data_IF_859089658698
#
_entry.id   IF_859089658698
#
_cell.length_a   1.000
_cell.length_b   1.000
_cell.length_c   1.000
_cell.angle_alpha   90.00
_cell.angle_beta   90.00
_cell.angle_gamma   90.00
#
_symmetry.space_group_name_H-M   'P 1'
#
loop_
_entity.id
_entity.type
_entity.pdbx_description
1 polymer ?
#
# COMPACT_ATOMS: atom_id res chain seq x y z
N UNK A 1 -30.26 14.93 -17.01
CA UNK A 1 -28.89 14.30 -17.00
C UNK A 1 -28.12 14.71 -15.86
N UNK A 2 -27.93 13.35 -14.88
CA UNK A 2 -26.84 14.05 -14.14
C UNK A 2 -25.56 13.76 -15.00
N UNK A 3 -24.63 14.38 -14.94
CA UNK A 3 -23.19 14.64 -15.98
C UNK A 3 -22.42 14.00 -14.46
N UNK A 4 -21.35 13.00 -15.16
CA UNK A 4 -20.90 12.21 -14.36
C UNK A 4 -19.76 13.40 -13.32
N UNK A 5 -20.11 14.61 -13.36
CA UNK A 5 -19.40 15.42 -12.42
C UNK A 5 -19.80 15.84 -11.01
N UNK A 6 -21.40 14.91 -10.96
CA UNK A 6 -22.04 14.98 -9.69
C UNK A 6 -21.62 13.69 -8.90
N UNK A 7 -20.78 13.07 -8.92
CA UNK A 7 -20.11 12.26 -8.13
C UNK A 7 -19.33 12.56 -7.19
N UNK A 8 -19.99 12.34 -5.38
CA UNK A 8 -18.94 13.11 -4.48
C UNK A 8 -18.20 12.24 -4.23
N UNK A 9 -16.80 13.19 -3.71
CA UNK A 9 -15.20 12.37 -3.80
C UNK A 9 -15.56 12.42 -2.27
N UNK A 10 -15.34 10.73 -1.74
CA UNK A 10 -15.40 10.26 -0.27
C UNK A 10 -14.17 10.34 0.17
N UNK A 11 -13.73 11.50 0.87
CA UNK A 11 -12.21 10.74 1.78
C UNK A 11 -12.62 10.28 2.65
N UNK A 12 -11.72 8.93 2.79
CA UNK A 12 -11.92 8.46 3.81
C UNK A 12 -9.90 8.49 4.44
N UNK A 13 -10.28 8.82 5.84
CA UNK A 13 -8.67 8.70 6.41
C UNK A 13 -8.39 7.29 6.39
N UNK A 14 -6.94 6.66 6.28
CA UNK A 14 -6.54 5.43 6.94
C UNK A 14 -5.69 6.45 7.63
N UNK A 15 -5.67 5.75 9.12
CA UNK A 15 -4.95 6.25 10.71
C UNK A 15 -3.75 4.65 10.40
N UNK A 16 -2.74 4.82 10.33
CA UNK A 16 -1.72 3.55 11.03
C UNK A 16 -0.78 4.09 12.20
N UNK A 17 -0.59 3.43 12.69
CA UNK A 17 1.00 3.81 13.22
C UNK A 17 2.26 4.07 12.62
N UNK A 18 3.00 5.18 12.84
CA UNK A 18 4.30 5.69 12.57
C UNK A 18 3.67 6.69 11.52
N UNK A 19 4.96 7.44 10.60
CA UNK A 19 4.95 8.44 9.60
C UNK A 19 4.99 7.56 7.96
N UNK A 20 4.20 8.13 7.49
CA UNK A 20 4.14 7.37 6.04
C UNK A 20 5.57 7.50 5.41
N UNK A 21 6.60 6.80 4.76
CA UNK A 21 7.48 7.07 4.00
C UNK A 21 6.91 6.64 2.58
N UNK A 22 8.06 7.70 1.76
CA UNK A 22 7.66 7.81 0.24
C UNK A 22 6.18 7.37 -0.41
N UNK A 23 6.31 7.36 -1.41
CA UNK A 23 5.04 7.90 -2.32
C UNK A 23 3.75 6.54 -2.06
N UNK A 24 2.87 6.01 -1.92
CA UNK A 24 1.97 4.94 -2.13
C UNK A 24 2.04 4.01 -3.42
N UNK A 25 2.01 3.10 -3.30
CA UNK A 25 1.98 2.12 -4.63
C UNK A 25 0.79 1.39 -4.62
N UNK A 26 0.60 2.06 -6.02
CA UNK A 26 -0.99 1.71 -6.48
C UNK A 26 -0.65 -0.14 -7.38
N UNK A 27 -1.37 -0.91 -7.09
CA UNK A 27 -0.95 -2.42 -7.87
C UNK A 27 -2.75 -2.89 -7.87
N UNK A 28 -3.01 -3.16 -9.45
CA UNK A 28 -4.09 -3.80 -9.28
C UNK A 28 -5.58 -3.17 -8.58
N UNK A 29 -6.14 -3.78 -7.07
CA UNK A 29 -7.07 -3.13 -6.44
C UNK A 29 -6.55 -2.72 -5.01
N UNK A 30 -5.34 -2.55 -4.75
CA UNK A 30 -4.65 -2.17 -3.78
C UNK A 30 -3.36 -0.82 -3.67
N UNK A 31 -3.87 -0.12 -2.59
CA UNK A 31 -2.73 0.51 -2.20
C UNK A 31 -2.11 0.19 -1.29
N UNK A 32 -0.37 -0.23 -1.70
CA UNK A 32 0.46 -0.30 -0.33
C UNK A 32 0.83 0.96 0.04
N UNK A 33 0.98 1.17 1.26
CA UNK A 33 1.66 2.19 2.14
C UNK A 33 2.93 1.41 3.11
N UNK A 34 4.24 2.38 2.73
CA UNK A 34 5.49 1.93 3.71
C UNK A 34 5.28 2.90 4.68
N UNK A 35 5.47 2.72 6.05
CA UNK A 35 5.84 3.51 7.23
C UNK A 35 7.26 2.57 8.17
N UNK A 36 7.79 2.74 7.24
CA UNK A 36 9.50 2.09 7.55
C UNK A 36 9.62 0.41 8.07
N UNK A 37 8.99 0.40 9.30
CA UNK A 37 8.86 -0.37 9.96
C UNK A 37 7.59 -1.37 9.75
N UNK A 38 6.95 -0.92 9.10
CA UNK A 38 5.38 -1.17 8.91
C UNK A 38 5.16 -1.52 6.94
N UNK A 39 4.79 -2.54 6.79
CA UNK A 39 4.12 -2.16 5.19
C UNK A 39 2.60 -2.63 5.06
N UNK A 40 1.77 -2.20 4.66
CA UNK A 40 0.40 -2.18 4.74
C UNK A 40 -0.48 -2.12 3.21
N UNK A 41 -1.42 -3.24 3.03
CA UNK A 41 -2.13 -2.41 2.18
C UNK A 41 -3.53 -2.70 2.46
N UNK A 42 -4.39 -1.96 1.37
CA UNK A 42 -5.51 -1.47 1.72
C UNK A 42 -5.60 -1.63 0.29
N UNK A 43 -7.42 -2.33 0.29
CA UNK A 43 -8.07 -2.22 -0.65
C UNK A 43 -8.65 -0.93 -1.15
N UNK A 44 -8.11 -0.94 -2.47
CA UNK A 44 -8.24 0.78 -2.54
C UNK A 44 -9.78 1.56 -3.01
N UNK A 45 -10.62 1.02 -3.17
CA UNK A 45 -12.11 1.58 -2.90
C UNK A 45 -12.88 1.50 -1.45
N UNK A 46 -11.95 0.80 -0.76
CA UNK A 46 -12.95 0.25 0.58
C UNK A 46 -11.76 1.28 1.88
N UNK A 47 -11.18 1.28 1.58
CA UNK A 47 -9.97 1.70 2.31
C UNK A 47 -9.59 0.90 3.91
N UNK A 48 -9.88 -0.81 3.42
CA UNK A 48 -9.78 -1.32 4.72
C UNK A 48 -8.54 -1.90 4.15
N UNK A 49 -7.79 -2.36 5.61
CA UNK A 49 -6.63 -3.04 5.35
C UNK A 49 -6.75 -4.35 5.46
N UNK A 50 -6.11 -5.26 4.26
CA UNK A 50 -6.03 -6.27 3.33
C UNK A 50 -4.92 -7.29 4.29
N UNK A 51 -3.87 -6.57 4.24
CA UNK A 51 -2.88 -7.33 5.04
C UNK A 51 -1.77 -6.28 6.08
N UNK A 52 -0.85 -6.65 6.58
CA UNK A 52 -0.02 -6.17 7.24
C UNK A 52 1.50 -6.81 7.37
N UNK A 53 2.61 -6.54 7.39
CA UNK A 53 3.84 -6.90 7.21
C UNK A 53 5.14 -6.38 8.30
N UNK A 54 5.66 -6.88 9.11
CA UNK A 54 5.97 -5.66 10.09
C UNK A 54 7.60 -6.19 9.97
N UNK A 55 8.89 -5.26 9.84
CA UNK A 55 9.87 -5.88 9.68
C UNK A 55 10.83 -4.93 10.64
N UNK A 56 12.26 -5.87 10.75
CA UNK A 56 12.59 -5.02 11.88
C UNK A 56 13.81 -3.88 11.24
N UNK A 57 14.11 -3.72 9.69
CA UNK A 57 15.20 -2.69 9.45
C UNK A 57 13.77 -2.46 8.49
N UNK A 58 14.11 -0.73 8.40
CA UNK A 58 12.76 0.24 7.72
C UNK A 58 13.22 0.19 6.42
N UNK A 59 12.18 0.38 5.40
CA UNK A 59 12.10 0.29 4.19
C UNK A 59 12.11 1.66 3.55
N UNK A 60 13.02 2.18 3.08
CA UNK A 60 13.39 3.95 2.54
C UNK A 60 12.44 3.74 1.21
N UNK A 61 12.39 2.40 0.37
CA UNK A 61 11.25 2.40 -0.90
C UNK A 61 11.19 0.97 -1.12
N UNK A 62 9.46 1.32 -1.40
CA UNK A 62 8.99 0.39 -2.14
C UNK A 62 8.78 0.21 -3.57
N UNK A 63 8.61 -0.77 -4.18
CA UNK A 63 8.56 -0.78 -5.84
C UNK A 63 8.24 -1.80 -6.12
N UNK A 64 6.80 -2.12 -6.99
CA UNK A 64 6.07 -2.49 -7.64
C UNK A 64 5.99 -2.69 -9.05
N UNK A 65 5.78 -4.27 -9.41
CA UNK A 65 5.23 -4.68 -10.99
C UNK A 65 4.82 -5.50 -10.54
N UNK A 66 5.48 -6.80 -11.30
CA UNK A 66 4.22 -7.98 -10.74
C UNK A 66 4.90 -8.71 -9.29
N UNK A 67 5.79 -8.05 -8.71
CA UNK A 67 6.15 -8.42 -7.22
C UNK A 67 6.13 -6.78 -6.29
N UNK A 68 6.13 -7.12 -5.21
CA UNK A 68 6.80 -6.33 -4.37
C UNK A 68 8.15 -6.20 -3.84
N UNK A 69 8.56 -5.27 -3.65
CA UNK A 69 10.02 -5.20 -3.74
C UNK A 69 10.54 -4.12 -2.16
N UNK A 70 10.75 -4.18 -1.06
CA UNK A 70 11.37 -3.48 0.05
C UNK A 70 12.73 -3.43 -0.38
N UNK A 71 13.54 -2.04 -0.34
CA UNK A 71 14.42 -2.07 -0.04
C UNK A 71 15.13 -0.77 0.90
N UNK A 72 15.78 -1.67 2.13
CA UNK A 72 16.27 -1.08 3.32
C UNK A 72 17.89 -0.26 2.45
N UNK A 73 18.32 -0.34 3.82
CA UNK A 73 20.17 0.13 3.57
C UNK A 73 20.62 -0.92 3.32
N UNK A 74 20.97 -1.95 4.41
CA UNK A 74 21.38 -3.19 4.42
C UNK A 74 21.05 -3.73 3.41
N UNK A 75 19.92 -4.50 2.78
CA UNK A 75 19.32 -5.40 2.15
C UNK A 75 17.75 -4.92 1.67
N UNK A 76 17.78 -5.88 0.55
CA UNK A 76 16.37 -5.69 -0.17
C UNK A 76 15.68 -6.97 0.17
N UNK A 77 14.26 -7.14 0.44
CA UNK A 77 13.43 -8.13 0.16
C UNK A 77 12.54 -8.27 -1.02
N UNK A 78 12.17 -9.75 -1.36
CA UNK A 78 11.21 -9.73 -1.96
C UNK A 78 9.87 -10.49 -2.19
N UNK A 79 8.59 -9.66 -2.03
CA UNK A 79 7.87 -10.40 -1.88
C UNK A 79 6.74 -10.39 -3.24
N UNK A 80 6.27 -12.22 -2.92
CA UNK A 80 5.19 -12.63 -4.35
C UNK A 80 3.29 -12.00 -4.30
N UNK A 81 3.34 -10.90 -4.22
CA UNK A 81 2.27 -10.94 -3.88
C UNK A 81 1.48 -11.53 -4.76
N UNK A 82 0.54 -12.79 -4.06
CA UNK A 82 -0.43 -13.22 -5.11
C UNK A 82 -1.68 -12.83 -4.89
N UNK A 83 -2.26 -12.74 -6.42
CA UNK A 83 -3.76 -12.18 -6.64
C UNK A 83 -4.66 -13.07 -5.82
N UNK A 84 -5.70 -12.22 -4.54
CA UNK A 84 -6.46 -12.89 -4.28
C UNK A 84 -7.78 -14.11 -5.13
N UNK A 85 -7.58 -15.75 -5.30
CA UNK A 85 -8.21 -16.37 -5.65
C UNK A 85 -9.57 -15.23 -4.88
N UNK A 86 -10.29 -15.01 -6.03
CA UNK A 86 -11.69 -14.92 -5.56
C UNK A 86 -12.78 -16.08 -5.68
#
# INVERSE_FOLDING_TARGET
MITDEDTPVILQSYQSRGKLIGIPVLINNSVILNYGTSVETLDKNRGIRLWRIQTKTPYKFLLADKRLVGISEKNSKLWILKPDSY
#
